data_IF_478678969320
#
_entry.id   IF_478678969320
#
_cell.length_a   1.000
_cell.length_b   1.000
_cell.length_c   1.000
_cell.angle_alpha   90.00
_cell.angle_beta   90.00
_cell.angle_gamma   90.00
#
_symmetry.space_group_name_H-M   'P 1'
#
loop_
_entity.id
_entity.type
_entity.pdbx_description
1 polymer ?
#
# COMPACT_ATOMS: atom_id res chain seq x y z
N UNK A 1 -3.19 -15.57 22.62
CA UNK A 1 -2.87 -14.81 22.88
C UNK A 1 -0.91 -14.28 22.31
N UNK A 2 -1.24 -14.66 21.10
CA UNK A 2 0.52 -14.37 20.30
C UNK A 2 1.28 -13.52 20.96
N UNK A 3 2.32 -14.08 21.94
CA UNK A 3 2.87 -13.26 22.19
C UNK A 3 3.89 -12.57 21.30
N UNK A 4 3.67 -11.11 21.60
CA UNK A 4 5.08 -10.39 20.34
C UNK A 4 5.95 -10.45 20.78
N UNK A 5 6.95 -10.61 19.51
CA UNK A 5 8.31 -11.29 20.08
C UNK A 5 9.38 -9.95 19.80
N UNK A 6 9.38 -9.02 20.87
CA UNK A 6 9.90 -7.54 20.56
C UNK A 6 11.35 -7.90 20.80
N UNK A 7 12.08 -8.91 20.94
CA UNK A 7 13.64 -9.07 20.83
C UNK A 7 13.92 -9.18 19.13
N UNK A 8 12.91 -9.74 18.33
CA UNK A 8 12.83 -10.11 16.88
C UNK A 8 12.42 -8.57 16.26
N UNK A 9 11.65 -7.45 16.56
CA UNK A 9 11.50 -6.02 16.60
C UNK A 9 12.68 -5.35 16.75
N UNK A 10 13.15 -5.81 18.04
CA UNK A 10 14.42 -4.56 18.14
C UNK A 10 15.55 -4.83 17.03
N UNK A 11 15.54 -6.22 16.88
CA UNK A 11 16.76 -6.25 15.91
C UNK A 11 16.61 -5.52 14.42
N UNK A 12 15.41 -6.00 13.91
CA UNK A 12 14.93 -5.46 12.91
C UNK A 12 14.89 -3.60 13.02
N UNK A 13 14.58 -2.93 13.83
CA UNK A 13 14.27 -1.22 14.25
C UNK A 13 16.37 -1.26 14.20
N UNK A 14 16.91 -1.90 15.06
CA UNK A 14 18.37 -1.39 15.05
C UNK A 14 19.47 -1.40 14.02
N UNK A 15 18.65 -2.85 13.23
CA UNK A 15 19.57 -3.27 11.33
C UNK A 15 19.41 -1.88 10.98
N UNK A 16 18.00 -1.40 10.48
CA UNK A 16 17.77 -0.35 9.25
C UNK A 16 17.87 1.15 9.94
N UNK A 17 18.12 1.21 11.48
CA UNK A 17 18.69 2.17 11.90
C UNK A 17 19.83 2.66 11.38
N UNK A 18 20.92 1.96 11.74
CA UNK A 18 22.26 1.33 11.29
C UNK A 18 22.23 2.14 10.01
N UNK A 19 21.43 1.58 9.38
CA UNK A 19 21.84 1.90 7.46
C UNK A 19 21.19 3.36 6.98
N UNK A 20 20.23 3.83 7.96
CA UNK A 20 19.43 4.94 7.68
C UNK A 20 20.13 6.62 8.74
N UNK A 21 20.60 6.02 9.61
CA UNK A 21 20.89 7.35 10.38
C UNK A 21 22.14 7.17 11.17
N UNK A 22 22.83 7.81 11.40
CA UNK A 22 24.10 7.91 12.40
C UNK A 22 24.43 7.68 13.19
N UNK A 23 22.90 7.71 14.06
CA UNK A 23 22.72 7.42 15.44
C UNK A 23 21.16 7.68 16.18
N UNK A 24 20.80 6.92 17.24
CA UNK A 24 20.02 6.59 17.87
C UNK A 24 19.22 8.16 18.08
N UNK A 25 19.57 9.25 18.37
CA UNK A 25 19.42 10.46 18.75
C UNK A 25 18.66 10.74 17.48
N UNK A 26 19.92 10.94 15.92
CA UNK A 26 19.30 11.89 14.73
C UNK A 26 18.54 10.52 14.62
N UNK A 27 17.72 9.16 14.71
CA UNK A 27 16.29 8.32 14.49
C UNK A 27 15.28 9.03 15.30
N UNK A 28 15.73 8.87 16.59
CA UNK A 28 15.03 9.60 17.44
C UNK A 28 14.32 11.00 16.69
N UNK A 29 15.07 12.38 16.46
CA UNK A 29 14.44 13.07 16.29
C UNK A 29 13.68 12.97 15.00
N UNK A 30 14.06 12.35 14.12
CA UNK A 30 13.36 11.91 12.45
C UNK A 30 12.13 11.38 12.96
N UNK A 31 11.79 10.82 14.15
CA UNK A 31 10.80 10.06 14.35
C UNK A 31 10.08 11.03 15.02
N UNK A 32 10.41 12.24 16.03
CA UNK A 32 9.83 13.00 16.48
C UNK A 32 9.30 12.21 17.99
N UNK A 33 10.21 11.00 18.82
CA UNK A 33 10.40 11.01 20.13
C UNK A 33 11.75 10.81 20.65
N UNK A 34 11.47 10.89 22.18
CA UNK A 34 12.92 10.82 23.08
C UNK A 34 13.77 9.77 22.81
N UNK A 35 14.67 10.18 23.22
CA UNK A 35 16.06 9.04 22.57
C UNK A 35 15.71 7.93 23.61
N UNK A 36 15.39 8.06 24.73
CA UNK A 36 15.05 7.05 25.38
C UNK A 36 13.77 5.83 25.16
N UNK A 37 12.86 6.66 24.08
CA UNK A 37 12.24 5.84 23.94
C UNK A 37 12.08 4.97 22.81
N UNK A 38 13.42 5.74 21.89
CA UNK A 38 13.80 4.93 20.78
C UNK A 38 14.81 4.05 21.88
N UNK A 39 15.42 4.13 22.45
CA UNK A 39 17.07 3.30 22.95
C UNK A 39 15.73 1.72 23.92
N UNK A 40 14.52 1.72 24.28
CA UNK A 40 14.06 1.06 25.11
C UNK A 40 13.03 0.18 23.96
N UNK A 41 12.71 0.22 22.61
CA UNK A 41 12.51 -0.06 21.16
C UNK A 41 13.58 -1.01 20.46
N UNK A 42 15.02 -0.65 20.95
CA UNK A 42 16.32 -1.20 20.44
C UNK A 42 16.56 -2.24 21.05
N UNK A 43 16.07 -2.32 22.88
CA UNK A 43 16.10 -3.32 23.72
C UNK A 43 15.22 -4.27 23.48
N UNK A 44 13.88 -4.14 23.00
CA UNK A 44 13.03 -4.96 23.41
C UNK A 44 11.89 -5.06 23.97
N UNK A 45 11.74 -3.18 24.50
CA UNK A 45 11.00 -2.89 25.77
C UNK A 45 9.57 -2.49 25.04
N UNK A 46 8.87 -3.05 25.93
CA UNK A 46 7.46 -2.68 25.45
C UNK A 46 7.31 -0.94 25.47
N UNK A 47 6.74 -0.34 24.08
CA UNK A 47 6.04 0.76 24.21
C UNK A 47 4.50 1.40 23.83
N UNK A 48 3.97 2.14 23.85
CA UNK A 48 2.77 2.52 22.97
C UNK A 48 2.59 2.17 22.10
N UNK A 49 1.69 1.58 21.25
CA UNK A 49 1.37 1.15 19.93
C UNK A 49 1.78 2.58 18.69
N UNK A 50 1.23 4.14 19.40
CA UNK A 50 1.39 5.08 19.16
C UNK A 50 2.97 5.64 18.77
N UNK A 51 3.99 4.81 19.49
CA UNK A 51 5.16 5.17 19.32
C UNK A 51 5.99 4.42 18.21
N UNK A 52 5.29 3.16 18.23
CA UNK A 52 5.42 1.92 16.86
C UNK A 52 5.83 2.79 15.70
N UNK A 53 3.97 3.02 15.44
CA UNK A 53 4.00 3.93 14.30
C UNK A 53 4.69 5.13 13.81
N UNK A 54 5.42 6.32 15.05
CA UNK A 54 6.63 6.94 14.13
C UNK A 54 7.79 6.11 13.99
N UNK A 55 7.95 5.44 14.52
CA UNK A 55 9.32 4.53 14.06
C UNK A 55 9.28 4.05 12.63
N UNK A 56 7.80 3.38 12.72
CA UNK A 56 7.46 3.02 11.23
C UNK A 56 7.67 3.89 9.89
N UNK A 57 7.18 4.91 10.68
CA UNK A 57 7.39 6.58 9.32
C UNK A 57 8.80 7.02 9.77
N UNK A 58 9.54 6.74 10.78
CA UNK A 58 10.77 7.40 10.34
C UNK A 58 11.53 6.08 9.28
N UNK A 59 11.80 4.79 9.92
CA UNK A 59 11.90 3.87 8.86
C UNK A 59 12.10 3.53 7.61
N UNK A 60 10.77 4.39 6.98
CA UNK A 60 10.46 4.20 5.75
C UNK A 60 9.35 2.96 5.41
N UNK A 61 9.18 2.51 6.58
CA UNK A 61 8.19 1.38 6.73
C UNK A 61 6.79 2.01 6.58
N UNK A 62 5.75 0.79 6.41
CA UNK A 62 3.64 1.26 6.45
C UNK A 62 3.58 1.15 7.68
N UNK A 63 2.92 1.81 8.03
CA UNK A 63 2.48 2.15 9.49
C UNK A 63 1.41 0.58 9.93
N UNK A 64 2.13 0.26 10.95
CA UNK A 64 1.77 -1.39 11.64
C UNK A 64 2.82 -2.20 11.30
N UNK A 65 3.74 -1.96 10.51
CA UNK A 65 4.80 -2.67 10.01
C UNK A 65 5.95 -3.13 11.43
N UNK A 66 6.06 -2.44 12.83
CA UNK A 66 6.71 -3.05 13.49
C UNK A 66 5.59 -3.83 14.48
N UNK A 67 4.27 -3.86 14.24
CA UNK A 67 3.57 -4.83 14.82
C UNK A 67 3.17 -5.69 13.97
N UNK A 68 3.73 -5.82 12.63
CA UNK A 68 3.74 -7.47 12.09
C UNK A 68 5.30 -8.08 11.74
N UNK A 69 6.26 -7.45 12.52
CA UNK A 69 7.50 -8.08 13.05
C UNK A 69 7.74 -8.49 14.31
N UNK A 70 6.82 -8.06 14.54
CA UNK A 70 6.70 -8.27 16.26
C UNK A 70 6.05 -9.44 16.44
N UNK A 71 4.98 -10.14 15.68
CA UNK A 71 3.64 -10.78 14.97
C UNK A 71 4.53 -12.11 13.85
N UNK A 72 5.93 -12.21 14.22
CA UNK A 72 6.62 -12.88 13.02
C UNK A 72 6.62 -12.96 11.66
N UNK A 73 5.68 -11.81 11.50
CA UNK A 73 6.49 -11.42 9.97
C UNK A 73 7.25 -10.05 9.20
N UNK A 74 7.58 -10.19 8.28
CA UNK A 74 8.66 -8.51 8.11
C UNK A 74 7.98 -7.48 7.59
N UNK A 75 8.63 -6.70 7.60
CA UNK A 75 8.40 -4.91 7.46
C UNK A 75 7.93 -4.68 6.24
N UNK A 76 6.72 -3.98 6.28
CA UNK A 76 6.39 -3.43 4.63
C UNK A 76 6.96 -2.18 4.52
N UNK A 77 7.47 -2.26 3.55
CA UNK A 77 7.86 -0.48 3.16
C UNK A 77 7.11 -0.14 2.63
N UNK A 78 6.89 1.57 2.99
CA UNK A 78 5.78 2.16 2.65
C UNK A 78 5.67 2.48 0.88
N UNK A 79 6.42 2.41 0.44
CA UNK A 79 6.47 2.09 -1.15
C UNK A 79 5.93 0.90 -1.98
N UNK A 80 5.80 -0.05 -0.91
CA UNK A 80 5.27 -1.28 -1.16
C UNK A 80 3.36 -1.56 -0.68
N UNK A 81 3.37 -0.60 0.51
CA UNK A 81 2.12 -1.12 0.91
C UNK A 81 1.51 0.05 -0.31
N UNK A 82 1.91 0.74 -0.88
CA UNK A 82 0.74 1.69 -2.15
C UNK A 82 0.35 0.12 -3.79
N UNK A 83 1.52 -0.73 -3.40
CA UNK A 83 0.97 -1.82 -4.71
C UNK A 83 0.24 -2.55 -3.83
N UNK A 84 0.06 -3.48 -2.57
CA UNK A 84 -0.82 -4.22 -1.80
C UNK A 84 -1.34 -3.70 -1.10
N UNK A 85 -1.99 -2.38 -1.11
CA UNK A 85 -3.38 -1.79 -0.30
C UNK A 85 -3.91 -1.22 -1.42
N UNK A 86 -4.31 -1.41 -2.69
CA UNK A 86 -4.87 -0.66 -3.79
C UNK A 86 -5.39 -2.21 -4.68
N UNK A 87 -5.82 -3.24 -4.51
CA UNK A 87 -5.86 -4.31 -5.12
C UNK A 87 -7.07 -4.42 -4.38
N UNK A 88 -8.11 -3.64 -3.86
CA UNK A 88 -9.75 -3.32 -4.37
C UNK A 88 -9.74 -3.38 -5.73
N UNK A 89 -10.26 -4.42 -6.28
CA UNK A 89 -11.00 -4.66 -7.71
C UNK A 89 -11.61 -2.81 -7.60
N UNK A 90 -11.21 -2.30 -8.23
CA UNK A 90 -11.88 -1.14 -8.40
C UNK A 90 -12.94 -1.60 -9.75
N UNK A 91 -14.06 -1.90 -9.77
CA UNK A 91 -14.97 -2.27 -10.58
C UNK A 91 -14.92 -1.03 -11.43
N UNK A 92 -14.67 -1.34 -12.68
CA UNK A 92 -15.30 0.18 -13.63
C UNK A 92 -16.95 0.42 -13.67
N UNK A 93 -17.25 1.28 -13.35
CA UNK A 93 -18.51 1.73 -13.52
C UNK A 93 -18.86 1.38 -15.06
N UNK A 94 -19.71 0.97 -15.20
CA UNK A 94 -20.46 0.48 -17.39
C UNK A 94 -20.32 2.50 -17.92
N UNK A 95 -20.91 3.45 -17.38
CA UNK A 95 -20.82 4.21 -18.36
C UNK A 95 -18.68 4.83 -18.48
N UNK A 96 -18.03 4.26 -17.31
CA UNK A 96 -16.67 4.86 -17.21
C UNK A 96 -16.15 3.63 -18.48
N UNK A 97 -16.60 2.23 -18.48
CA UNK A 97 -15.70 1.64 -19.47
C UNK A 97 -16.77 1.84 -20.92
N UNK A 98 -18.12 2.23 -20.74
CA UNK A 98 -18.27 2.41 -22.24
C UNK A 98 -18.04 3.93 -22.56
N UNK A 99 -17.43 5.42 -22.05
CA UNK A 99 -16.40 6.32 -22.41
C UNK A 99 -15.11 5.78 -22.99
N UNK A 100 -14.20 5.04 -22.12
CA UNK A 100 -12.99 4.46 -22.32
C UNK A 100 -12.61 3.59 -24.09
N UNK A 101 -13.74 2.73 -23.94
CA UNK A 101 -13.84 2.18 -25.03
C UNK A 101 -14.25 2.77 -26.26
N UNK A 102 -14.85 4.13 -26.33
CA UNK A 102 -15.56 4.82 -27.34
C UNK A 102 -14.24 5.73 -27.88
N UNK A 103 -13.58 6.28 -26.86
CA UNK A 103 -12.14 7.43 -27.07
C UNK A 103 -11.21 6.71 -27.50
N UNK A 104 -11.00 5.30 -27.02
CA UNK A 104 -9.59 4.30 -27.48
C UNK A 104 -10.39 3.54 -28.82
N UNK A 105 -11.49 3.07 -29.57
CA UNK A 105 -12.03 2.63 -30.44
C UNK A 105 -12.32 3.91 -31.59
N UNK A 106 -12.18 5.04 -31.21
CA UNK A 106 -12.00 6.40 -31.85
C UNK A 106 -10.74 6.35 -32.43
N UNK A 107 -9.80 6.26 -31.33
CA UNK A 107 -8.27 6.85 -31.78
C UNK A 107 -7.94 5.86 -32.21
N UNK A 108 -8.07 4.01 -32.12
CA UNK A 108 -7.33 3.32 -33.09
C UNK A 108 -7.56 3.27 -34.39
N UNK A 109 -8.85 3.63 -34.58
CA UNK A 109 -9.70 3.17 -35.73
C UNK A 109 -10.64 4.82 -36.53
N UNK A 110 -9.84 5.50 -37.20
CA UNK A 110 -10.27 6.75 -37.12
C UNK A 110 -11.17 6.69 -38.37
N UNK A 111 -11.37 5.68 -39.38
CA UNK A 111 -12.06 5.69 -40.29
C UNK A 111 -13.16 5.54 -40.60
N UNK A 112 -13.33 4.19 -39.11
CA UNK A 112 -14.63 3.58 -38.79
C UNK A 112 -15.85 3.97 -39.02
N UNK A 113 -17.10 3.67 -39.35
CA UNK A 113 -18.40 4.07 -39.34
C UNK A 113 -18.89 3.73 -37.52
N UNK A 114 -19.23 5.29 -37.76
CA UNK A 114 -19.71 5.50 -36.04
C UNK A 114 -20.64 4.08 -35.62
N UNK A 115 -21.23 3.48 -36.21
CA UNK A 115 -22.44 2.24 -35.93
C UNK A 115 -21.51 1.44 -35.77
N UNK A 116 -20.63 1.16 -36.22
CA UNK A 116 -19.68 -0.10 -36.42
C UNK A 116 -18.87 0.05 -34.68
N UNK A 117 -18.45 1.00 -34.65
CA UNK A 117 -18.00 1.54 -33.48
C UNK A 117 -18.69 1.60 -32.22
N UNK A 118 -19.87 1.58 -32.54
CA UNK A 118 -21.19 1.75 -31.44
C UNK A 118 -21.21 -0.07 -31.02
N UNK A 119 -21.85 -0.65 -32.02
CA UNK A 119 -21.49 -2.29 -31.73
C UNK A 119 -20.16 -2.93 -31.41
N UNK A 120 -18.95 -2.12 -31.63
CA UNK A 120 -18.07 -3.05 -31.08
C UNK A 120 -17.59 -2.69 -29.38
N UNK A 121 -18.00 -1.29 -29.25
CA UNK A 121 -18.14 -0.91 -27.54
C UNK A 121 -19.14 -1.64 -26.68
N UNK A 122 -20.60 -1.59 -27.09
CA UNK A 122 -21.40 -2.60 -26.33
C UNK A 122 -20.87 -4.10 -26.13
N UNK A 123 -20.51 -4.39 -27.48
CA UNK A 123 -19.62 -5.84 -27.37
C UNK A 123 -18.64 -5.82 -26.20
N UNK A 124 -17.75 -5.18 -26.19
CA UNK A 124 -16.88 -4.93 -25.15
C UNK A 124 -16.90 -4.93 -23.68
N UNK A 125 -17.71 -3.83 -23.40
CA UNK A 125 -18.79 -3.42 -22.18
C UNK A 125 -19.37 -4.78 -21.62
N UNK A 126 -20.31 -5.84 -22.49
CA UNK A 126 -20.76 -6.94 -21.96
C UNK A 126 -19.81 -7.78 -21.83
N UNK A 127 -18.91 -7.79 -22.61
CA UNK A 127 -17.58 -9.08 -22.11
C UNK A 127 -17.22 -8.29 -20.81
N UNK A 128 -16.54 -7.21 -20.74
CA UNK A 128 -16.02 -6.77 -19.28
C UNK A 128 -16.97 -7.35 -18.16
N UNK A 129 -18.22 -6.77 -18.67
CA UNK A 129 -19.34 -7.24 -17.12
C UNK A 129 -19.19 -8.64 -16.96
N UNK A 130 -19.12 -9.50 -18.37
CA UNK A 130 -19.09 -11.31 -17.95
C UNK A 130 -18.21 -11.51 -17.36
N UNK A 131 -16.76 -10.98 -17.12
CA UNK A 131 -15.63 -11.01 -16.61
C UNK A 131 -15.67 -10.53 -15.30
N UNK A 132 -16.42 -9.79 -14.77
CA UNK A 132 -16.96 -9.30 -13.79
C UNK A 132 -15.84 -8.14 -13.22
N UNK A 133 -15.16 -7.79 -13.87
CA UNK A 133 -14.81 -6.15 -14.49
C UNK A 133 -15.55 -4.99 -14.06
N UNK A 134 -16.49 -5.17 -14.95
CA UNK A 134 -17.08 -3.80 -15.00
C UNK A 134 -18.41 -4.14 -13.87
N UNK A 135 -19.05 -3.15 -13.13
CA UNK A 135 -20.29 -3.37 -12.36
C UNK A 135 -21.51 -2.48 -12.63
N UNK A 136 -22.79 -3.52 -12.89
CA UNK A 136 -23.71 -1.73 -13.08
C UNK A 136 -23.59 -0.81 -11.71
N UNK A 137 -23.79 0.97 -12.12
CA UNK A 137 -23.72 1.95 -11.13
C UNK A 137 -24.81 1.61 -10.50
N UNK A 138 -25.03 1.47 -9.10
CA UNK A 138 -26.53 1.70 -8.72
C UNK A 138 -26.30 3.40 -8.34
#
# INVERSE_FOLDING_TARGET
>A
MTTRDLDRLAKYVKAHRLELYPSRLAAAQAAGISKDTWHRVEEGEAVRDSTYAKIDKALGWAAGSCLVIAEGGEPVFAGEATTSSARTSASLSEEQARKMAWDTARATLPTAPVGELDTFVNELVENLRRAGIVTDGA
#
